data_IF_980079545207
#
_entry.id   IF_980079545207
#
_cell.length_a   1.000
_cell.length_b   1.000
_cell.length_c   1.000
_cell.angle_alpha   90.00
_cell.angle_beta   90.00
_cell.angle_gamma   90.00
#
_symmetry.space_group_name_H-M   'P 1'
#
loop_
_entity.id
_entity.type
_entity.pdbx_description
1 polymer ?
#
# COMPACT_ATOMS: atom_id res chain seq x y z
N UNK A 1 0.90 30.88 15.57
CA UNK A 1 1.88 29.73 15.64
C UNK A 1 1.82 29.68 14.10
N UNK A 2 2.71 28.44 13.82
CA UNK A 2 2.98 28.35 12.11
C UNK A 2 1.73 26.90 12.02
N UNK A 3 1.00 27.26 11.36
CA UNK A 3 0.05 25.87 10.65
C UNK A 3 0.54 25.26 10.16
N UNK A 4 0.12 23.83 11.02
CA UNK A 4 0.52 22.66 10.51
C UNK A 4 0.24 22.32 8.78
N UNK A 5 1.45 22.01 7.73
CA UNK A 5 1.08 21.88 6.08
C UNK A 5 0.15 20.81 6.31
N UNK A 6 -0.68 20.65 6.30
CA UNK A 6 -1.53 19.67 6.39
C UNK A 6 -2.09 19.61 4.78
N UNK A 7 -1.93 20.75 3.78
CA UNK A 7 -1.64 20.48 2.51
C UNK A 7 -0.95 19.53 2.38
N UNK A 8 0.14 20.00 2.31
CA UNK A 8 1.85 19.28 2.54
C UNK A 8 1.62 17.91 2.68
N UNK A 9 1.26 17.22 3.83
CA UNK A 9 1.35 16.02 4.35
C UNK A 9 0.34 15.13 3.08
N UNK A 10 -0.93 15.76 2.98
CA UNK A 10 -1.89 15.45 2.19
C UNK A 10 -1.41 14.88 0.51
N UNK A 11 -0.65 15.53 0.17
CA UNK A 11 0.22 15.47 -1.02
C UNK A 11 1.13 14.57 -0.70
N UNK A 12 1.76 14.70 0.02
CA UNK A 12 3.28 13.74 0.22
C UNK A 12 2.83 12.19 0.49
N UNK A 13 1.30 12.30 1.37
CA UNK A 13 0.80 10.67 0.97
C UNK A 13 0.07 10.32 -0.21
N UNK A 14 -0.29 11.39 -0.99
CA UNK A 14 -1.15 10.94 -2.39
C UNK A 14 -0.15 10.25 -3.39
N UNK A 15 1.47 11.51 -3.14
CA UNK A 15 2.63 10.97 -4.23
C UNK A 15 3.48 9.69 -3.92
N UNK A 16 3.15 9.61 -2.56
CA UNK A 16 3.97 8.18 -2.30
C UNK A 16 2.68 6.94 -2.55
N UNK A 17 1.78 7.26 -2.12
CA UNK A 17 0.88 5.94 -2.76
C UNK A 17 0.58 5.71 -4.60
N UNK A 18 0.92 6.76 -5.18
CA UNK A 18 0.99 7.00 -6.62
C UNK A 18 1.72 6.06 -7.36
N UNK A 19 3.36 6.57 -6.26
CA UNK A 19 4.66 5.89 -6.62
C UNK A 19 4.42 4.06 -6.37
N UNK A 20 3.61 3.64 -5.29
CA UNK A 20 3.77 2.79 -5.06
C UNK A 20 4.97 2.19 -3.95
N UNK A 21 4.87 3.84 -3.14
CA UNK A 21 6.60 3.50 -2.51
C UNK A 21 5.94 3.72 -1.08
N UNK A 22 5.73 2.70 -0.87
CA UNK A 22 5.16 1.95 0.79
C UNK A 22 6.34 2.14 1.99
N UNK A 23 7.58 2.24 1.64
CA UNK A 23 8.34 2.46 2.37
C UNK A 23 8.46 3.99 2.78
N UNK A 24 8.63 4.99 1.65
CA UNK A 24 8.18 6.61 1.84
C UNK A 24 6.66 6.91 2.66
N UNK A 25 5.85 5.59 2.05
CA UNK A 25 4.51 5.80 3.23
C UNK A 25 4.53 5.53 4.65
N UNK A 26 5.30 4.74 4.73
CA UNK A 26 5.65 4.51 6.29
C UNK A 26 6.73 5.53 6.85
N UNK A 27 7.65 5.96 6.03
CA UNK A 27 8.27 6.69 6.99
C UNK A 27 7.73 8.08 7.32
N UNK A 28 6.92 8.78 6.46
CA UNK A 28 5.65 9.65 6.63
C UNK A 28 4.88 9.22 7.72
N UNK A 29 4.62 8.30 7.47
CA UNK A 29 3.59 8.20 9.05
C UNK A 29 3.72 8.08 10.32
N UNK A 30 4.91 7.80 10.22
CA UNK A 30 6.06 7.18 11.11
C UNK A 30 6.56 8.87 11.64
N UNK A 31 6.75 10.06 10.67
CA UNK A 31 6.76 11.37 10.92
C UNK A 31 5.76 12.35 11.35
N UNK A 32 4.47 11.83 11.23
CA UNK A 32 3.51 12.52 11.41
C UNK A 32 3.07 12.25 12.57
N UNK A 33 3.03 10.81 13.13
CA UNK A 33 2.40 10.45 14.41
C UNK A 33 3.30 11.05 15.14
N UNK A 34 4.39 11.06 15.34
CA UNK A 34 5.87 11.92 16.13
C UNK A 34 5.26 13.43 16.16
N UNK A 35 4.91 14.39 14.58
CA UNK A 35 4.26 15.29 14.92
C UNK A 35 2.97 15.76 15.55
N UNK A 36 1.95 14.80 15.58
CA UNK A 36 0.16 14.95 16.14
C UNK A 36 0.47 14.54 17.40
N UNK A 37 1.45 14.03 17.88
CA UNK A 37 1.58 13.47 19.21
C UNK A 37 2.33 14.79 20.31
N UNK A 38 2.46 15.93 19.26
CA UNK A 38 3.32 17.27 19.92
C UNK A 38 2.14 18.04 20.74
N UNK A 39 2.36 18.56 21.59
CA UNK A 39 1.04 19.09 22.13
C UNK A 39 1.03 20.94 21.15
N UNK A 40 1.97 21.03 20.53
CA UNK A 40 1.59 22.56 19.74
C UNK A 40 1.13 22.14 18.21
N UNK A 41 0.63 20.69 18.23
CA UNK A 41 0.08 20.53 16.96
C UNK A 41 -1.62 20.55 16.90
N UNK A 42 -1.68 22.07 16.33
CA UNK A 42 -3.13 22.76 16.55
C UNK A 42 -3.54 22.44 14.91
N UNK A 43 -4.36 21.15 15.16
CA UNK A 43 -5.10 20.68 13.71
C UNK A 43 -6.25 20.77 13.99
N UNK A 44 -7.30 21.43 13.14
CA UNK A 44 -8.60 22.05 12.97
C UNK A 44 -9.77 20.69 12.78
N UNK A 45 -10.63 20.33 13.09
CA UNK A 45 -11.65 19.18 12.22
C UNK A 45 -11.13 18.95 10.86
N UNK A 46 -11.32 20.19 10.07
CA UNK A 46 -10.84 19.93 8.44
C UNK A 46 -9.85 19.46 8.44
N UNK A 47 -8.64 19.89 8.64
CA UNK A 47 -7.56 19.22 9.19
C UNK A 47 -7.13 17.95 8.79
N UNK A 48 -8.21 17.57 10.16
CA UNK A 48 -7.91 16.00 10.89
C UNK A 48 -8.76 15.06 9.60
N UNK A 49 -9.94 15.50 9.06
CA UNK A 49 -10.75 15.07 7.82
C UNK A 49 -9.85 14.78 6.46
N UNK A 50 -9.62 15.76 5.84
CA UNK A 50 -8.36 15.94 5.33
C UNK A 50 -7.40 15.08 5.43
N UNK A 51 -6.57 14.76 6.38
CA UNK A 51 -5.56 13.52 6.57
C UNK A 51 -6.46 12.34 6.38
N UNK A 52 -7.31 12.23 6.90
CA UNK A 52 -8.30 10.60 7.23
C UNK A 52 -8.62 10.25 5.95
N UNK A 53 -9.08 11.09 4.87
CA UNK A 53 -9.44 11.27 3.24
C UNK A 53 -8.17 10.37 2.75
N UNK A 54 -6.60 11.03 2.96
CA UNK A 54 -5.55 11.01 2.24
C UNK A 54 -4.86 9.48 2.86
N UNK A 55 -5.52 8.88 4.23
CA UNK A 55 -4.86 7.59 4.31
C UNK A 55 -5.98 6.65 3.69
N UNK A 56 -7.25 7.06 3.68
CA UNK A 56 -8.32 5.95 2.97
C UNK A 56 -7.99 5.67 1.62
N UNK A 57 -7.60 6.75 1.11
CA UNK A 57 -7.36 6.78 -0.26
C UNK A 57 -6.06 5.47 -0.53
N UNK A 58 -4.86 6.15 0.06
CA UNK A 58 -3.71 5.05 0.26
C UNK A 58 -3.79 3.65 0.57
N UNK A 59 -4.69 3.39 1.73
CA UNK A 59 -4.78 1.80 1.84
C UNK A 59 -5.79 0.96 0.97
N UNK A 60 -7.12 2.15 0.10
CA UNK A 60 -7.77 1.72 -0.55
C UNK A 60 -6.85 1.00 -1.80
N UNK A 61 -5.85 1.82 -2.63
CA UNK A 61 -5.13 1.40 -3.51
C UNK A 61 -3.98 0.66 -2.77
N UNK A 62 -3.56 0.34 -1.34
CA UNK A 62 -2.83 -0.66 -1.19
C UNK A 62 -3.18 -1.87 -1.24
N UNK A 63 -4.49 -2.27 -1.04
CA UNK A 63 -5.32 -3.60 -1.09
C UNK A 63 -5.79 -3.99 -2.27
N UNK A 64 -5.98 -3.16 -3.09
CA UNK A 64 -6.29 -3.01 -4.40
C UNK A 64 -4.65 -4.36 -5.26
N UNK A 65 -3.31 -3.52 -4.78
CA UNK A 65 -2.55 -4.05 -5.06
C UNK A 65 -1.90 -5.57 -4.41
N UNK A 66 -2.66 -5.60 -3.32
CA UNK A 66 -2.20 -6.62 -2.51
C UNK A 66 -2.74 -7.58 -3.22
N UNK A 67 -4.51 -7.92 -3.97
CA UNK A 67 -5.35 -8.25 -4.54
C UNK A 67 -4.80 -8.43 -5.69
N UNK A 68 -4.10 -7.73 -6.37
CA UNK A 68 -3.56 -7.87 -7.55
C UNK A 68 -2.48 -9.11 -7.59
N UNK A 69 -1.75 -8.99 -6.32
CA UNK A 69 -0.69 -9.42 -5.97
C UNK A 69 -0.92 -11.48 -6.01
N UNK A 70 -1.89 -11.47 -4.92
CA UNK A 70 -2.24 -12.64 -4.83
C UNK A 70 -3.06 -13.26 -6.05
N UNK A 71 -3.49 -12.42 -6.68
CA UNK A 71 -4.12 -13.29 -8.31
C UNK A 71 -2.83 -14.17 -8.74
N UNK A 72 -1.94 -12.80 -8.84
CA UNK A 72 -0.77 -13.25 -9.96
C UNK A 72 0.02 -14.67 -9.42
N UNK A 73 -0.04 -14.77 -7.95
CA UNK A 73 0.75 -15.56 -6.95
C UNK A 73 0.25 -16.87 -7.43
N UNK A 74 -1.41 -16.47 -7.27
CA UNK A 74 -2.02 -18.26 -7.47
C UNK A 74 -2.10 -18.72 -8.86
N UNK A 75 -1.98 -17.55 -9.93
CA UNK A 75 -2.02 -17.94 -10.89
C UNK A 75 -0.50 -18.43 -11.52
N UNK A 76 0.70 -18.39 -10.62
CA UNK A 76 2.23 -19.16 -10.67
C UNK A 76 2.02 -20.42 -10.43
N UNK A 77 1.06 -20.45 -9.17
CA UNK A 77 0.60 -21.70 -8.50
C UNK A 77 0.25 -23.06 -9.61
N UNK A 78 -1.20 -22.22 -10.16
CA UNK A 78 -1.53 -23.23 -10.96
C UNK A 78 -0.80 -23.34 -12.06
N UNK A 79 0.04 -23.05 -12.69
CA UNK A 79 0.93 -22.91 -13.58
C UNK A 79 1.78 -23.84 -13.91
N UNK A 80 2.79 -23.65 -12.21
CA UNK A 80 3.68 -24.83 -12.07
C UNK A 80 2.91 -26.08 -11.80
N UNK A 81 1.94 -26.41 -10.97
CA UNK A 81 1.12 -27.46 -10.87
C UNK A 81 0.69 -28.31 -12.32
N UNK A 82 0.50 -27.43 -13.27
CA UNK A 82 -0.16 -27.76 -14.43
C UNK A 82 1.26 -28.30 -14.90
N UNK A 83 2.50 -27.61 -15.19
CA UNK A 83 3.50 -27.98 -15.64
C UNK A 83 3.99 -29.80 -14.96
N UNK A 84 4.12 -29.81 -13.76
CA UNK A 84 4.28 -30.85 -13.00
C UNK A 84 3.46 -32.34 -13.85
N UNK A 85 2.22 -31.88 -13.70
CA UNK A 85 1.29 -32.87 -14.27
C UNK A 85 1.60 -33.11 -15.27
N UNK A 86 1.59 -32.35 -16.26
CA UNK A 86 2.45 -32.72 -17.95
C UNK A 86 3.65 -33.66 -17.81
N UNK A 87 4.71 -33.30 -16.93
CA UNK A 87 5.89 -34.03 -17.27
C UNK A 87 5.91 -35.21 -16.46
N UNK A 88 4.97 -35.29 -15.52
CA UNK A 88 4.82 -36.77 -15.01
C UNK A 88 3.60 -37.78 -15.57
N UNK A 89 2.88 -36.99 -16.40
CA UNK A 89 2.23 -37.56 -17.72
C UNK A 89 3.12 -38.20 -18.73
N UNK A 90 4.28 -37.21 -19.07
CA UNK A 90 5.18 -37.21 -20.43
C UNK A 90 6.35 -38.62 -20.58
N UNK A 91 6.27 -38.36 -18.52
CA UNK A 91 7.49 -39.76 -18.19
C UNK A 91 6.49 -41.20 -18.15
N UNK A 92 5.08 -41.05 -17.87
CA UNK A 92 4.33 -42.05 -17.99
C UNK A 92 4.28 -42.89 -19.07
N UNK A 93 4.21 -41.83 -20.15
CA UNK A 93 3.98 -42.50 -22.01
C UNK A 93 5.39 -42.89 -22.29
N UNK A 94 6.69 -42.61 -21.60
CA UNK A 94 7.76 -43.06 -22.39
C UNK A 94 8.22 -44.28 -21.48
N UNK A 95 7.78 -44.73 -20.52
CA UNK A 95 7.93 -46.05 -19.86
C UNK A 95 7.10 -47.29 -20.24
#
# INVERSE_FOLDING_TARGET
MPRPDTARWCREIAAATERRDWTALAALDAGLRVRLAAPDCDLTPEDRAALGAAYRGALAQSRGELDELQHRLAGLGRQREGQLAYAQFSEWEQA
#
